data_IF_645362899614
#
_entry.id   IF_645362899614
#
_cell.length_a   1.000
_cell.length_b   1.000
_cell.length_c   1.000
_cell.angle_alpha   90.00
_cell.angle_beta   90.00
_cell.angle_gamma   90.00
#
_symmetry.space_group_name_H-M   'P 1'
#
loop_
_entity.id
_entity.type
_entity.pdbx_description
1 polymer ?
#
# COMPACT_ATOMS: atom_id res chain seq x y z
N UNK A 1 19.58 14.01 13.87
CA UNK A 1 19.45 13.56 12.59
C UNK A 1 20.33 14.18 11.45
N UNK A 2 21.41 14.84 12.04
CA UNK A 2 22.36 15.10 11.44
C UNK A 2 23.38 13.37 12.21
N UNK A 3 23.84 12.94 13.08
CA UNK A 3 24.41 12.22 12.94
C UNK A 3 23.83 10.40 12.46
N UNK A 4 22.83 10.95 12.57
CA UNK A 4 21.93 9.44 11.55
C UNK A 4 21.46 9.76 10.14
N UNK A 5 22.06 10.84 9.53
CA UNK A 5 22.25 10.91 7.73
C UNK A 5 21.07 11.58 7.46
N UNK A 6 20.12 11.94 8.49
CA UNK A 6 18.64 12.41 8.40
C UNK A 6 19.11 13.65 7.66
N UNK A 7 19.59 14.55 7.98
CA UNK A 7 20.03 16.10 7.48
C UNK A 7 21.23 16.42 7.48
N UNK A 8 21.89 17.18 6.27
CA UNK A 8 23.07 17.67 6.48
C UNK A 8 23.45 18.41 7.60
N UNK A 9 24.74 18.45 7.48
CA UNK A 9 25.29 19.47 9.13
C UNK A 9 25.12 20.65 9.00
N UNK A 10 24.81 21.51 7.99
CA UNK A 10 24.84 22.67 7.98
C UNK A 10 23.36 22.89 7.89
N UNK A 11 22.59 22.05 7.96
CA UNK A 11 21.09 22.00 7.41
C UNK A 11 20.46 23.39 8.35
N UNK A 12 19.79 24.36 7.91
CA UNK A 12 18.78 25.38 9.40
C UNK A 12 18.29 24.69 9.75
N UNK A 13 18.05 25.98 11.05
CA UNK A 13 16.76 25.26 12.31
C UNK A 13 15.32 24.80 12.04
N UNK A 14 14.90 25.33 10.82
CA UNK A 14 13.90 25.10 10.58
C UNK A 14 13.94 23.73 9.24
N UNK A 15 14.99 23.43 8.36
CA UNK A 15 15.17 22.77 7.13
C UNK A 15 13.84 21.78 7.61
N UNK A 16 13.14 21.27 8.74
CA UNK A 16 12.73 20.14 8.58
C UNK A 16 10.94 20.63 9.09
N UNK A 17 10.79 21.94 8.81
CA UNK A 17 9.59 22.37 9.50
C UNK A 17 8.37 22.33 8.44
N UNK A 18 9.07 22.57 6.99
CA UNK A 18 7.84 21.43 5.95
C UNK A 18 7.35 20.42 6.13
N UNK A 19 8.21 19.42 6.47
CA UNK A 19 7.98 18.09 6.49
C UNK A 19 6.96 17.44 7.57
N UNK A 20 7.25 18.12 8.85
CA UNK A 20 6.97 18.01 10.20
C UNK A 20 5.43 18.83 9.83
N UNK A 21 5.06 19.50 8.98
CA UNK A 21 3.81 20.69 8.75
C UNK A 21 3.07 19.65 7.89
N UNK A 22 3.53 19.02 6.86
CA UNK A 22 2.54 18.42 5.93
C UNK A 22 2.40 16.72 6.42
N UNK A 23 3.71 16.43 7.21
CA UNK A 23 3.52 14.72 8.06
C UNK A 23 2.17 15.31 8.83
N UNK A 24 1.92 15.95 9.84
CA UNK A 24 1.02 16.53 10.84
C UNK A 24 -0.03 16.64 10.04
N UNK A 25 -0.29 17.29 9.10
CA UNK A 25 -1.41 17.60 8.36
C UNK A 25 -2.53 16.13 8.08
N UNK A 26 -0.86 15.62 7.12
CA UNK A 26 -1.88 14.34 6.74
C UNK A 26 -2.27 13.63 7.83
N UNK A 27 -1.67 12.97 9.29
CA UNK A 27 -1.77 12.85 10.58
C UNK A 27 -3.37 13.13 11.43
N UNK A 28 -3.59 14.19 11.11
CA UNK A 28 -4.75 15.04 11.36
C UNK A 28 -5.79 15.25 10.42
N UNK A 29 -5.82 15.01 9.06
CA UNK A 29 -6.63 14.91 8.07
C UNK A 29 -7.81 13.65 8.42
N UNK A 30 -9.11 13.95 8.69
CA UNK A 30 -9.61 12.75 8.70
C UNK A 30 -10.25 12.66 7.09
N UNK A 31 -10.08 11.29 6.67
CA UNK A 31 -10.83 10.91 5.33
C UNK A 31 -11.87 9.58 6.08
N UNK A 32 -13.07 10.18 5.26
CA UNK A 32 -14.33 8.78 5.57
C UNK A 32 -14.74 8.89 4.02
N UNK A 33 -14.40 7.60 3.73
CA UNK A 33 -15.00 7.20 1.83
C UNK A 33 -16.46 6.92 1.87
N UNK A 34 -17.05 8.09 1.57
CA UNK A 34 -18.46 8.38 1.36
C UNK A 34 -19.10 7.35 0.18
N UNK A 35 -18.23 6.33 -0.62
CA UNK A 35 -18.81 5.05 -1.31
C UNK A 35 -17.38 4.26 -1.28
N UNK A 36 -18.31 3.19 -1.71
CA UNK A 36 -17.63 1.60 -1.70
C UNK A 36 -16.82 1.58 -3.26
N UNK A 37 -15.54 0.95 -3.38
CA UNK A 37 -15.09 1.24 -4.54
C UNK A 37 -15.47 0.02 -5.20
N UNK A 38 -16.62 -0.08 -6.68
CA UNK A 38 -16.82 -1.01 -7.45
C UNK A 38 -16.18 -2.07 -7.80
N UNK A 39 -15.11 -1.89 -8.12
CA UNK A 39 -13.77 -2.81 -8.59
C UNK A 39 -12.95 -3.84 -7.67
N UNK A 40 -12.00 -4.83 -8.06
CA UNK A 40 -11.13 -5.51 -7.50
C UNK A 40 -10.47 -4.18 -7.24
N UNK A 41 -10.31 -4.01 -5.51
CA UNK A 41 -9.18 -3.17 -4.59
C UNK A 41 -7.79 -4.65 -4.56
N UNK A 42 -6.70 -3.81 -5.05
CA UNK A 42 -5.70 -4.77 -4.97
C UNK A 42 -4.64 -4.62 -3.44
N UNK A 43 -4.84 -5.42 -2.87
CA UNK A 43 -4.39 -4.62 -1.33
C UNK A 43 -2.88 -5.43 -1.24
N UNK A 44 -1.83 -4.59 -1.27
CA UNK A 44 -0.25 -5.30 -0.68
C UNK A 44 -0.54 -5.33 0.31
N UNK A 45 0.23 -6.31 1.45
CA UNK A 45 0.20 -6.25 2.89
C UNK A 45 1.85 -7.21 3.49
N UNK A 46 2.75 -6.47 3.97
CA UNK A 46 3.83 -6.51 4.68
C UNK A 46 3.88 -6.87 6.17
N UNK A 47 4.39 -7.35 6.78
CA UNK A 47 5.00 -7.75 7.53
C UNK A 47 5.50 -6.73 8.19
N UNK A 48 5.13 -6.34 9.92
CA UNK A 48 5.71 -5.56 10.63
C UNK A 48 6.48 -6.52 11.28
N UNK A 49 8.37 -5.65 10.86
CA UNK A 49 9.55 -6.48 11.65
C UNK A 49 9.17 -6.60 13.27
N UNK A 50 8.73 -5.87 14.18
CA UNK A 50 8.74 -6.28 15.58
C UNK A 50 7.72 -6.90 16.14
N UNK A 51 6.63 -7.98 15.04
CA UNK A 51 5.56 -8.73 15.72
C UNK A 51 5.55 -9.79 15.42
N UNK A 52 5.64 -10.77 16.05
CA UNK A 52 5.80 -12.57 15.60
C UNK A 52 4.50 -12.72 14.56
N UNK A 53 4.96 -13.97 13.38
CA UNK A 53 3.76 -14.33 13.01
C UNK A 53 2.42 -14.27 13.28
N UNK A 54 2.21 -14.57 14.56
CA UNK A 54 0.29 -14.80 14.74
C UNK A 54 -0.10 -13.47 15.11
N UNK A 55 0.64 -12.40 15.78
CA UNK A 55 0.56 -10.93 15.50
C UNK A 55 0.47 -10.18 14.37
N UNK A 56 0.97 -10.21 12.98
CA UNK A 56 1.24 -10.46 11.91
C UNK A 56 0.34 -11.03 10.68
N UNK A 57 -0.14 -11.84 11.55
CA UNK A 57 -1.63 -12.80 10.83
C UNK A 57 -3.05 -11.92 11.22
N UNK A 58 -3.17 -11.55 12.15
CA UNK A 58 -3.69 -10.98 13.31
C UNK A 58 -3.78 -9.46 12.50
N UNK A 59 -3.20 -8.04 12.79
CA UNK A 59 -3.21 -7.12 12.17
C UNK A 59 -3.21 -7.38 10.29
N UNK A 60 -3.17 -8.16 9.32
CA UNK A 60 -3.64 -8.69 8.12
C UNK A 60 -4.54 -8.78 8.17
N UNK A 61 -5.55 -9.45 8.83
CA UNK A 61 -7.17 -10.16 8.83
C UNK A 61 -8.04 -8.59 8.98
N UNK A 62 -7.70 -7.43 10.35
CA UNK A 62 -7.99 -6.53 9.97
C UNK A 62 -8.03 -5.93 9.26
N UNK A 63 -7.02 -5.59 8.74
CA UNK A 63 -6.53 -4.24 7.33
C UNK A 63 -7.54 -5.05 6.30
N UNK A 64 -7.19 -6.08 6.38
CA UNK A 64 -8.53 -6.79 4.94
C UNK A 64 -9.74 -6.55 5.23
N UNK A 65 -10.47 -7.24 6.34
CA UNK A 65 -11.59 -6.39 7.05
C UNK A 65 -12.38 -5.34 6.39
N UNK A 66 -11.22 -4.21 7.27
CA UNK A 66 -11.38 -2.91 6.56
C UNK A 66 -11.49 -2.30 5.30
N UNK A 67 -11.01 -3.27 4.70
CA UNK A 67 -10.84 -2.56 3.17
C UNK A 67 -11.76 -3.98 1.99
N UNK A 68 -12.40 -4.87 2.72
CA UNK A 68 -13.48 -5.72 2.14
C UNK A 68 -14.77 -4.91 2.25
N UNK A 69 -15.03 -4.31 3.67
CA UNK A 69 -16.05 -3.40 3.66
C UNK A 69 -16.05 -2.25 2.64
N UNK A 70 -14.94 -1.66 2.06
CA UNK A 70 -14.88 -0.39 0.66
C UNK A 70 -14.76 -0.67 -0.28
N UNK A 71 -14.88 -2.34 -0.45
CA UNK A 71 -14.38 -2.72 -1.97
C UNK A 71 -15.77 -3.47 -2.53
N UNK A 72 -15.90 -3.85 -3.87
CA UNK A 72 -16.12 -4.84 -4.63
C UNK A 72 -15.68 -6.08 -4.49
N UNK A 73 -14.74 -6.06 -4.50
CA UNK A 73 -13.95 -7.50 -4.34
C UNK A 73 -12.40 -7.32 -3.93
N UNK A 74 -11.79 -7.73 -3.36
CA UNK A 74 -10.44 -7.43 -2.56
C UNK A 74 -9.59 -8.43 -3.10
N UNK A 75 -8.46 -8.26 -3.62
CA UNK A 75 -7.62 -9.15 -3.94
C UNK A 75 -6.13 -8.88 -2.95
N UNK A 76 -5.47 -10.29 -2.19
CA UNK A 76 -4.57 -9.67 -1.26
C UNK A 76 -3.51 -10.35 -1.87
N UNK A 77 -2.04 -9.77 -1.56
CA UNK A 77 -1.28 -10.31 -2.20
C UNK A 77 -0.22 -9.70 -0.73
N UNK A 78 1.12 -10.55 -0.40
CA UNK A 78 1.94 -10.62 0.72
C UNK A 78 3.38 -10.26 0.05
N UNK A 79 3.80 -8.75 0.43
CA UNK A 79 4.83 -8.40 0.00
C UNK A 79 6.51 -8.83 0.48
N UNK A 80 7.02 -9.28 0.04
CA UNK A 80 8.48 -9.39 0.98
C UNK A 80 8.74 -7.91 1.49
N UNK A 81 9.87 -7.96 2.53
CA UNK A 81 10.09 -6.83 3.35
C UNK A 81 8.90 -6.74 4.31
N UNK A 82 9.08 -5.28 4.43
CA UNK A 82 7.91 -4.64 5.78
C UNK A 82 7.55 -3.17 5.02
N UNK A 83 7.23 -2.54 5.38
CA UNK A 83 6.35 -1.67 5.31
C UNK A 83 7.39 -0.05 4.29
N UNK A 84 8.46 -0.13 4.71
CA UNK A 84 9.19 0.86 4.57
C UNK A 84 10.15 -0.09 3.41
N UNK A 85 10.62 -1.10 3.40
CA UNK A 85 11.63 -2.17 2.57
C UNK A 85 10.92 -2.47 1.50
N UNK A 86 9.68 -2.68 1.24
CA UNK A 86 8.93 -3.43 -0.31
C UNK A 86 9.24 -2.60 -1.24
N UNK A 87 9.32 -1.22 -1.03
CA UNK A 87 9.53 -0.20 -2.49
C UNK A 87 11.25 0.27 -2.47
N UNK A 88 11.88 -0.61 -1.97
CA UNK A 88 13.25 -0.66 -2.79
C UNK A 88 13.67 -1.98 -3.40
N UNK A 89 14.99 -2.01 -4.12
CA UNK A 89 15.75 -3.12 -4.06
C UNK A 89 16.29 -4.41 -3.02
N UNK A 90 16.03 -5.37 -2.63
CA UNK A 90 15.43 -6.33 -3.78
C UNK A 90 13.77 -6.39 -3.90
N UNK A 91 13.07 -6.51 -3.04
CA UNK A 91 11.46 -6.20 -2.80
C UNK A 91 10.59 -6.23 -3.51
N UNK A 92 11.06 -4.65 -4.14
CA UNK A 92 10.64 -3.77 -5.19
C UNK A 92 10.44 -4.30 -6.79
N UNK A 93 10.87 -5.38 -6.32
CA UNK A 93 11.27 -6.41 -8.26
C UNK A 93 10.01 -7.52 -7.48
N UNK A 94 9.51 -8.12 -6.52
CA UNK A 94 8.44 -8.69 -6.51
C UNK A 94 7.00 -7.83 -6.63
N UNK A 95 7.17 -7.17 -6.07
CA UNK A 95 5.96 -6.01 -6.13
C UNK A 95 5.91 -5.88 -7.66
N UNK A 96 7.18 -5.02 -8.14
CA UNK A 96 6.92 -5.17 -9.69
C UNK A 96 6.67 -6.08 -10.89
N UNK A 97 6.57 -7.23 -10.38
CA UNK A 97 6.61 -8.49 -11.29
C UNK A 97 4.78 -8.71 -10.60
N UNK A 98 4.80 -8.95 -9.20
CA UNK A 98 3.23 -9.42 -8.75
C UNK A 98 2.03 -8.72 -9.85
N UNK A 99 2.53 -6.81 -9.70
CA UNK A 99 1.26 -5.50 -10.37
C UNK A 99 1.29 -6.13 -11.87
N UNK A 100 2.24 -6.11 -12.28
CA UNK A 100 2.11 -5.83 -13.92
C UNK A 100 1.34 -7.26 -14.19
N UNK A 101 1.53 -8.69 -13.42
CA UNK A 101 0.28 -9.92 -13.96
C UNK A 101 -1.04 -9.72 -13.19
N UNK A 102 -1.06 -8.75 -12.13
CA UNK A 102 -2.62 -8.68 -11.92
C UNK A 102 -3.26 -7.45 -12.63
N UNK A 103 -3.28 -6.48 -12.81
CA UNK A 103 -3.96 -5.27 -13.64
C UNK A 103 -3.97 -5.41 -15.00
N UNK A 104 -3.11 -6.86 -15.74
CA UNK A 104 -3.87 -7.15 -16.98
C UNK A 104 -5.13 -7.66 -17.18
N UNK A 105 -6.15 -6.79 -17.91
CA UNK A 105 -7.18 -7.32 -18.12
C UNK A 105 -7.26 -9.03 -18.85
N UNK A 106 -7.86 -9.66 -17.93
CA UNK A 106 -8.10 -11.58 -18.58
C UNK A 106 -8.67 -11.28 -20.15
N UNK A 107 -8.10 -11.72 -20.91
CA UNK A 107 -8.63 -11.58 -22.09
C UNK A 107 -9.48 -12.38 -22.74
N UNK A 108 -10.53 -11.84 -21.73
CA UNK A 108 -12.39 -12.88 -21.11
C UNK A 108 -13.57 -11.92 -21.60
N UNK A 109 -12.93 -10.70 -22.10
CA UNK A 109 -14.09 -9.63 -21.74
C UNK A 109 -14.75 -9.10 -23.54
N UNK A 110 -13.59 -9.67 -24.33
CA UNK A 110 -13.56 -9.53 -25.40
C UNK A 110 -14.56 -10.57 -26.46
N UNK A 111 -14.73 -11.77 -25.74
CA UNK A 111 -15.49 -12.40 -26.28
C UNK A 111 -16.88 -12.97 -26.24
N UNK A 112 -17.40 -12.37 -24.69
CA UNK A 112 -19.35 -11.47 -24.69
C UNK A 112 -19.68 -10.50 -25.82
N UNK A 113 -18.92 -9.87 -26.58
CA UNK A 113 -19.35 -8.95 -27.25
C UNK A 113 -19.63 -9.38 -29.16
N UNK A 114 -19.09 -10.70 -28.92
CA UNK A 114 -19.20 -10.89 -30.58
C UNK A 114 -20.31 -11.66 -30.34
N UNK A 115 -21.02 -12.57 -29.18
CA UNK A 115 -22.00 -13.59 -29.71
C UNK A 115 -23.25 -13.19 -29.76
N UNK A 116 -23.58 -11.66 -29.94
CA UNK A 116 -25.31 -11.14 -30.27
C UNK A 116 -25.28 -10.43 -31.61
N UNK A 117 -24.45 -11.09 -32.84
CA UNK A 117 -25.10 -10.56 -33.80
C UNK A 117 -25.63 -11.44 -34.79
#
# INVERSE_FOLDING_TARGET
MVRVGLLPQRAPPDAIHGVVQVFGTALRTVYRPAYRYPRILRLVQADHPLLDAADNRTQHEEQASGWRALAGELSIWRASGDHFTMLRAPHVHDLARWWSRSVRPNGSDERRMESSA
#
